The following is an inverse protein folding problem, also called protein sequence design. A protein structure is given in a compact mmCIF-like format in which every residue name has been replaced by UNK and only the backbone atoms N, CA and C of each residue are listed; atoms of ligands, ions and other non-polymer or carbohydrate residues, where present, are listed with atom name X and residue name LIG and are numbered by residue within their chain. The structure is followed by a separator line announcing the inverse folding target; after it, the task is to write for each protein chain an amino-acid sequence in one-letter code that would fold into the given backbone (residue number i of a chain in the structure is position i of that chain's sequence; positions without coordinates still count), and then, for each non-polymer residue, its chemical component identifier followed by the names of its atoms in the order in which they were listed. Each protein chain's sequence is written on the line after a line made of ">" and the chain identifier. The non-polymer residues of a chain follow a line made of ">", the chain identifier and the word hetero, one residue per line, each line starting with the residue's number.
data_IF_027825315260
#
_entry.id   IF_027825315260
#
_cell.length_a   1.000
_cell.length_b   1.000
_cell.length_c   1.000
_cell.angle_alpha   90.00
_cell.angle_beta   90.00
_cell.angle_gamma   90.00
#
_symmetry.space_group_name_H-M   'P 1'
#
loop_
_entity.id
_entity.type
_entity.pdbx_description
1 polymer ?
#
# COMPACT_ATOMS: atom_id res chain seq x y z
N UNK A 1 -8.66 14.44 18.08
CA UNK A 1 -7.85 13.24 18.51
C UNK A 1 -7.05 13.13 16.11
N UNK A 2 -5.93 14.04 16.53
CA UNK A 2 -5.24 13.96 15.30
C UNK A 2 -4.77 12.31 14.35
N UNK A 3 -5.22 11.41 13.77
CA UNK A 3 -4.83 10.62 13.51
C UNK A 3 -3.37 10.99 12.47
N UNK A 4 -1.97 11.52 13.30
CA UNK A 4 -0.80 12.04 12.69
C UNK A 4 -0.29 10.53 11.69
N UNK A 5 -0.73 10.10 10.76
CA UNK A 5 0.31 9.42 9.63
C UNK A 5 1.52 9.45 9.89
N UNK A 6 2.57 8.96 10.71
CA UNK A 6 3.77 8.52 10.15
C UNK A 6 4.37 8.48 9.18
N UNK A 7 4.81 9.70 8.75
CA UNK A 7 5.63 9.39 7.36
C UNK A 7 6.25 8.16 7.33
N UNK A 8 6.44 7.36 6.32
CA UNK A 8 7.23 6.17 6.15
C UNK A 8 8.65 6.82 6.08
N UNK A 9 9.40 6.24 6.75
CA UNK A 9 11.07 6.62 7.36
C UNK A 9 12.30 6.59 6.42
N UNK A 10 12.43 8.39 6.29
CA UNK A 10 12.31 8.24 4.97
C UNK A 10 13.96 8.05 4.32
N UNK A 11 13.99 7.07 4.86
CA UNK A 11 15.78 6.43 4.48
C UNK A 11 15.87 4.59 3.70
N UNK A 12 14.68 4.35 3.78
CA UNK A 12 14.72 3.28 3.55
C UNK A 12 13.74 3.45 2.08
N UNK A 13 13.90 2.61 1.22
CA UNK A 13 13.26 2.41 -0.10
C UNK A 13 11.69 1.57 0.06
N UNK A 14 11.35 3.17 -0.80
CA UNK A 14 9.97 2.79 -0.85
C UNK A 14 8.93 2.22 -2.07
N UNK A 15 8.33 1.33 -1.63
CA UNK A 15 7.23 0.57 -3.04
C UNK A 15 5.90 1.21 -2.79
N UNK A 16 5.50 1.30 -4.33
CA UNK A 16 3.66 1.69 -3.97
C UNK A 16 2.79 0.29 -4.43
N UNK A 17 2.32 0.14 -3.06
CA UNK A 17 1.41 -1.41 -2.69
C UNK A 17 -0.01 -0.94 -3.07
N UNK A 18 -1.03 -1.75 -3.81
CA UNK A 18 -2.41 -1.69 -4.14
C UNK A 18 -2.75 -3.17 -3.23
N UNK A 19 -3.58 -2.88 -2.52
CA UNK A 19 -4.48 -4.50 -1.56
C UNK A 19 -6.23 -4.25 -1.93
N UNK A 20 -6.34 -4.91 -2.24
CA UNK A 20 -8.24 -5.10 -2.10
C UNK A 20 -8.90 -6.17 -1.79
N UNK A 21 -9.49 -5.83 -0.91
CA UNK A 21 -10.24 -6.53 -0.09
C UNK A 21 -11.44 -7.16 -0.62
N UNK A 22 -11.31 -8.42 -1.31
CA UNK A 22 -11.71 -9.26 -1.94
C UNK A 22 -13.19 -10.09 -1.36
N UNK A 23 -13.32 -10.11 0.33
CA UNK A 23 -13.86 -10.67 0.98
C UNK A 23 -15.19 -9.49 1.53
N UNK A 24 -16.02 -10.43 1.71
CA UNK A 24 -17.65 -9.75 1.96
C UNK A 24 -17.69 -9.05 2.98
N UNK A 25 -16.37 -9.15 4.08
CA UNK A 25 -16.10 -8.65 5.65
C UNK A 25 -15.35 -7.73 5.39
N UNK A 26 -15.54 -6.99 6.48
CA UNK A 26 -14.71 -5.89 6.91
C UNK A 26 -12.95 -6.29 7.43
N UNK A 27 -12.14 -5.45 6.87
CA UNK A 27 -10.83 -6.20 7.15
C UNK A 27 -9.75 -5.35 7.93
N UNK A 28 -8.61 -5.03 8.16
CA UNK A 28 -8.00 -4.65 9.19
C UNK A 28 -6.84 -4.35 8.59
N UNK A 29 -6.28 -3.92 7.76
CA UNK A 29 -4.47 -4.03 7.46
C UNK A 29 -3.79 -3.77 8.19
N UNK A 30 -2.30 -4.24 8.79
CA UNK A 30 -1.24 -3.76 9.45
C UNK A 30 -0.37 -3.82 8.96
N UNK A 31 0.75 -2.91 9.36
CA UNK A 31 2.43 -3.65 9.44
C UNK A 31 3.30 -2.85 10.68
N UNK A 32 3.54 -4.51 11.05
CA UNK A 32 4.29 -4.12 12.37
C UNK A 32 5.54 -4.55 12.27
N UNK A 33 5.86 -4.90 10.99
CA UNK A 33 7.49 -6.00 11.10
C UNK A 33 8.72 -4.65 11.22
N UNK A 34 8.45 -3.44 10.86
CA UNK A 34 9.23 -2.15 10.71
C UNK A 34 9.05 -1.62 11.95
N UNK A 35 10.48 -1.50 12.80
CA UNK A 35 10.26 -0.50 13.99
C UNK A 35 9.95 0.81 13.68
N UNK A 36 9.34 1.33 15.20
CA UNK A 36 8.88 2.52 14.63
C UNK A 36 8.10 3.19 13.69
N UNK A 37 7.19 2.32 12.81
CA UNK A 37 6.50 2.69 11.91
C UNK A 37 5.28 1.96 11.96
N UNK A 38 4.10 2.96 12.18
CA UNK A 38 2.84 2.20 12.86
C UNK A 38 2.32 2.50 11.33
N UNK A 39 1.64 1.67 10.85
CA UNK A 39 0.80 1.56 9.17
C UNK A 39 -0.96 0.60 10.15
N UNK A 40 -2.19 1.37 9.77
CA UNK A 40 -3.16 0.30 9.96
C UNK A 40 -3.90 1.32 9.36
N UNK A 41 -4.93 0.07 8.56
CA UNK A 41 -6.12 0.88 8.18
C UNK A 41 -7.28 -0.16 7.76
N UNK A 42 -8.59 0.18 7.88
CA UNK A 42 -9.67 -0.57 7.77
C UNK A 42 -10.31 -0.19 6.35
N UNK A 43 -10.32 -1.55 5.77
CA UNK A 43 -10.68 -1.82 4.19
C UNK A 43 -12.06 -2.58 4.31
N UNK A 44 -12.98 -1.71 3.80
CA UNK A 44 -14.28 -2.44 3.72
C UNK A 44 -14.59 -3.69 2.18
N UNK A 45 -15.90 -3.97 2.34
CA UNK A 45 -15.76 -5.26 1.07
C UNK A 45 -15.53 -4.81 -0.17
N UNK A 46 -14.60 -5.15 -0.99
CA UNK A 46 -14.76 -4.28 -2.18
C UNK A 46 -13.85 -3.25 -2.74
N UNK A 47 -13.25 -2.85 -1.17
CA UNK A 47 -12.30 -1.76 -1.37
C UNK A 47 -11.16 -1.63 -1.78
N UNK A 48 -10.31 -0.94 -2.83
CA UNK A 48 -8.88 -0.66 -2.92
C UNK A 48 -8.37 0.30 -1.89
N UNK A 49 -7.31 -0.01 -1.86
CA UNK A 49 -6.46 0.63 -0.86
C UNK A 49 -5.08 0.65 -1.61
N UNK A 50 -4.25 2.01 -2.03
CA UNK A 50 -3.03 2.17 -2.54
C UNK A 50 -2.49 2.69 -1.40
N UNK A 51 -1.38 2.26 -0.81
CA UNK A 51 -0.53 2.96 0.25
C UNK A 51 0.90 2.75 -0.41
N UNK A 52 2.02 3.60 0.52
CA UNK A 52 3.48 3.27 0.47
C UNK A 52 3.78 2.76 1.73
N UNK A 53 4.52 1.39 1.26
CA UNK A 53 5.29 1.00 2.25
C UNK A 53 6.74 0.59 1.99
N UNK A 54 7.62 0.33 3.26
CA UNK A 54 8.71 -0.25 3.14
C UNK A 54 9.46 -1.47 2.18
N UNK A 55 10.29 -1.30 1.71
CA UNK A 55 10.38 -2.98 0.89
C UNK A 55 10.94 -3.69 2.54
N UNK A 56 10.35 -5.03 1.84
CA UNK A 56 10.16 -6.00 3.03
C UNK A 56 9.50 -6.16 4.63
N UNK A 57 8.63 -4.96 4.44
CA UNK A 57 6.98 -4.55 4.99
C UNK A 57 6.12 -6.41 4.77
N UNK A 58 5.92 -6.42 6.04
CA UNK A 58 4.75 -7.06 5.43
C UNK A 58 3.74 -6.96 5.76
N UNK A 59 2.22 -7.03 5.33
CA UNK A 59 1.14 -6.55 4.95
C UNK A 59 0.72 -7.67 5.93
N UNK A 60 -0.15 -7.45 7.22
CA UNK A 60 -1.16 -7.96 8.41
C UNK A 60 -2.23 -7.97 7.50
N UNK A 61 -3.22 -9.41 7.34
CA UNK A 61 -4.45 -8.88 6.70
C UNK A 61 -5.59 -9.36 8.45
N UNK A 62 -5.99 -9.09 8.72
CA UNK A 62 -6.84 -8.97 10.23
C UNK A 62 -8.08 -8.83 9.69
N UNK A 63 -8.93 -10.30 10.24
CA UNK A 63 -10.46 -9.99 9.81
C UNK A 63 -11.20 -10.76 10.60
N UNK A 64 -12.78 -10.23 11.32
CA UNK A 64 -13.41 -10.86 12.46
C UNK A 64 -14.36 -9.37 12.64
N UNK A 65 -15.13 -9.77 13.72
CA UNK A 65 -15.60 -8.53 14.58
C UNK A 65 -15.09 -7.87 15.35
N UNK A 66 -15.34 -6.51 15.42
CA UNK A 66 -14.45 -5.66 16.24
C UNK A 66 -13.72 -6.39 17.53
N UNK A 67 -14.43 -7.21 18.10
CA UNK A 67 -13.76 -7.71 19.07
C UNK A 67 -12.69 -9.20 19.57
N UNK A 68 -12.87 -9.67 18.54
CA UNK A 68 -12.14 -10.81 17.66
C UNK A 68 -11.36 -10.45 16.54
N UNK A 69 -10.57 -9.46 16.37
CA UNK A 69 -9.66 -9.40 15.14
C UNK A 69 -8.35 -10.54 15.10
N UNK A 70 -8.31 -11.42 14.31
CA UNK A 70 -7.90 -13.07 14.43
C UNK A 70 -7.05 -12.58 12.92
N UNK A 71 -5.75 -12.30 12.63
CA UNK A 71 -4.27 -12.59 11.81
C UNK A 71 -4.93 -13.42 10.76
N UNK A 72 -5.27 -13.11 9.88
CA UNK A 72 -5.63 -14.15 8.89
C UNK A 72 -4.57 -14.22 7.78
N UNK A 73 -4.08 -13.18 8.09
CA UNK A 73 -2.74 -13.50 7.01
C UNK A 73 -1.84 -12.40 6.74
N UNK A 74 -0.80 -13.16 6.01
CA UNK A 74 0.63 -11.74 6.41
C UNK A 74 1.03 -11.94 4.70
N UNK A 75 1.31 -11.22 4.22
CA UNK A 75 1.17 -10.52 2.61
C UNK A 75 2.85 -9.71 2.48
N UNK A 76 3.59 -10.51 1.79
CA UNK A 76 5.22 -9.30 1.65
C UNK A 76 4.82 -8.24 0.51
N UNK A 77 4.86 -6.75 1.07
CA UNK A 77 4.59 -6.02 0.10
C UNK A 77 4.99 -5.63 -1.38
N UNK A 78 5.90 -6.00 -1.30
CA UNK A 78 6.86 -6.94 -2.62
C UNK A 78 6.07 -7.38 -3.53
N UNK A 79 4.90 -8.23 -3.09
CA UNK A 79 4.15 -9.29 -4.08
C UNK A 79 2.74 -7.88 -4.42
N UNK A 80 2.82 -7.24 -3.65
CA UNK A 80 1.83 -6.04 -3.96
C UNK A 80 2.07 -4.72 -4.09
N UNK A 81 3.36 -5.15 -5.31
CA UNK A 81 3.70 -3.93 -5.60
C UNK A 81 3.36 -3.17 -6.68
N UNK A 82 2.62 -2.37 -7.12
CA UNK A 82 2.22 -1.97 -8.42
C UNK A 82 3.62 -0.92 -9.02
N UNK A 83 3.71 -1.96 -10.68
CA UNK A 83 5.08 -1.62 -11.22
C UNK A 83 4.07 -0.09 -12.14
N UNK A 84 4.63 1.07 -12.22
CA UNK A 84 4.27 1.94 -12.87
C UNK A 84 5.37 1.62 -13.98
N UNK A 85 4.00 1.58 -14.97
CA UNK A 85 4.41 1.12 -16.31
C UNK A 85 3.91 2.32 -16.59
N UNK A 86 5.42 2.83 -16.56
CA UNK A 86 6.14 4.40 -17.25
C UNK A 86 5.09 3.92 -19.05
N UNK A 87 3.77 4.65 -19.08
CA UNK A 87 3.74 4.48 -20.77
C UNK A 87 4.49 5.16 -21.77
N UNK A 88 5.15 3.88 -22.26
CA UNK A 88 6.22 4.61 -22.90
C UNK A 88 5.19 5.35 -23.54
N UNK A 89 6.13 6.54 -23.66
CA UNK A 89 5.69 7.98 -24.79
C UNK A 89 5.31 7.37 -26.08
N UNK A 90 4.20 7.19 -26.95
CA UNK A 90 4.01 6.34 -28.01
C UNK A 90 4.49 7.71 -29.10
N UNK A 91 5.03 6.92 -29.95
CA UNK A 91 5.87 7.17 -30.75
C UNK A 91 5.48 8.34 -31.41
N UNK A 92 4.14 8.65 -31.18
CA UNK A 92 3.60 10.26 -32.13
C UNK A 92 3.53 11.27 -31.31
N UNK A 93 4.63 11.06 -30.44
CA UNK A 93 4.74 12.38 -29.50
C UNK A 93 6.11 13.05 -30.44
N UNK A 94 5.56 14.54 -30.87
CA UNK A 94 6.44 15.09 -31.90
C UNK A 94 7.50 15.91 -30.70
N UNK A 95 8.80 15.69 -30.38
CA UNK A 95 9.49 16.37 -29.87
C UNK A 95 9.48 17.85 -30.21
N UNK A 96 9.17 19.13 -29.83
CA UNK A 96 9.24 20.29 -30.46
C UNK A 96 10.09 21.11 -29.50
N UNK A 97 11.17 21.46 -30.44
CA UNK A 97 12.50 22.14 -30.03
C UNK A 97 11.59 22.99 -29.75
N UNK A 98 12.42 23.48 -28.33
CA UNK A 98 11.75 24.69 -27.87
C UNK A 98 13.13 25.51 -28.60
N UNK A 99 13.14 26.35 -29.70
CA UNK A 99 13.74 26.96 -29.94
C UNK A 99 13.85 28.87 -29.60
N UNK A 100 15.10 29.44 -28.89
CA UNK A 100 15.16 30.24 -27.70
C UNK A 100 16.02 31.17 -29.09
#
# INVERSE_FOLDING_TARGET
>A
MTQIFDPVPKNEAEITCLYVNATSKVQIIRITNIPNWYFERVIFPGQRLIFKAVIGSLLEVHTGTIASSILSDTIPCSELEVKEEIPDTPEWVPLIPISA
#
